data_IF_764982239075
#
_entry.id   IF_764982239075
#
_cell.length_a   1.000
_cell.length_b   1.000
_cell.length_c   1.000
_cell.angle_alpha   90.00
_cell.angle_beta   90.00
_cell.angle_gamma   90.00
#
_symmetry.space_group_name_H-M   'P 1'
#
loop_
_entity.id
_entity.type
_entity.pdbx_description
1 polymer ?
#
# COMPACT_ATOMS: atom_id res chain seq x y z
N UNK A 1 22.92 47.31 -14.54
CA UNK A 1 23.24 45.71 -14.37
C UNK A 1 23.20 44.92 -13.21
N UNK A 2 21.79 44.74 -12.09
CA UNK A 2 21.93 44.51 -10.76
C UNK A 2 20.83 43.89 -10.58
N UNK A 3 20.27 42.99 -11.30
CA UNK A 3 18.59 42.26 -10.95
C UNK A 3 18.73 40.89 -11.54
N UNK A 4 19.94 40.45 -12.19
CA UNK A 4 19.86 39.06 -12.51
C UNK A 4 20.23 37.87 -11.11
N UNK A 5 20.98 38.37 -10.16
CA UNK A 5 21.67 37.53 -9.35
C UNK A 5 20.49 37.34 -8.68
N UNK A 6 19.76 38.03 -8.13
CA UNK A 6 18.91 37.86 -7.20
C UNK A 6 17.81 36.77 -7.30
N UNK A 7 17.44 36.05 -8.74
CA UNK A 7 16.20 35.46 -8.67
C UNK A 7 17.06 33.62 -8.63
N UNK A 8 18.51 33.68 -8.94
CA UNK A 8 19.18 32.28 -8.89
C UNK A 8 19.70 31.63 -7.50
N UNK A 9 19.68 32.75 -6.47
CA UNK A 9 20.24 32.31 -5.34
C UNK A 9 18.86 31.95 -4.52
N UNK A 10 17.45 32.69 -5.02
CA UNK A 10 16.62 32.37 -4.22
C UNK A 10 15.68 30.95 -4.71
N UNK A 11 16.18 30.10 -5.77
CA UNK A 11 15.95 28.72 -5.98
C UNK A 11 16.72 27.83 -5.88
N UNK A 12 17.78 28.22 -4.66
CA UNK A 12 18.86 27.28 -4.26
C UNK A 12 18.40 26.71 -2.64
N UNK A 13 17.38 27.75 -2.42
CA UNK A 13 17.40 27.86 -0.67
C UNK A 13 15.94 27.51 -0.47
N UNK A 14 15.17 26.68 -0.91
CA UNK A 14 14.31 25.60 -0.65
C UNK A 14 15.19 24.42 -0.27
N UNK A 15 14.90 24.72 1.29
CA UNK A 15 15.56 23.07 1.84
C UNK A 15 14.33 22.06 1.51
N UNK A 16 15.27 20.77 0.88
CA UNK A 16 14.94 20.12 0.00
C UNK A 16 14.16 19.17 1.25
N UNK A 17 13.88 19.57 2.75
CA UNK A 17 13.27 18.93 3.64
C UNK A 17 11.88 19.79 3.67
N UNK A 18 11.50 20.52 3.30
CA UNK A 18 9.56 21.19 3.26
C UNK A 18 9.29 20.06 2.47
N UNK A 19 9.86 19.05 1.60
CA UNK A 19 9.18 18.25 0.96
C UNK A 19 10.02 16.57 0.78
N UNK A 20 10.22 16.54 2.07
CA UNK A 20 10.90 14.88 2.89
C UNK A 20 9.74 14.53 3.40
N UNK A 21 8.87 13.59 2.46
CA UNK A 21 8.18 12.98 3.24
C UNK A 21 9.05 11.28 3.49
N UNK A 22 8.85 11.39 4.76
CA UNK A 22 9.32 10.07 5.60
C UNK A 22 8.85 9.42 4.19
N UNK A 23 10.04 8.35 3.86
CA UNK A 23 10.03 6.94 3.18
C UNK A 23 9.04 6.18 3.91
N UNK A 24 8.11 5.71 3.44
CA UNK A 24 7.36 4.59 4.03
C UNK A 24 8.08 3.29 4.44
N UNK A 25 8.09 3.14 5.43
CA UNK A 25 9.05 1.66 5.76
C UNK A 25 8.37 0.53 5.90
N UNK A 26 7.01 0.14 6.26
CA UNK A 26 5.89 -0.93 5.98
C UNK A 26 4.97 -1.13 5.44
N UNK A 27 4.49 -2.29 5.02
CA UNK A 27 3.27 -2.34 4.12
C UNK A 27 3.03 -3.44 4.48
N UNK A 28 0.98 -3.64 4.71
CA UNK A 28 0.68 -4.74 4.99
C UNK A 28 -0.21 -4.82 3.92
N UNK A 29 -0.48 -6.09 3.46
CA UNK A 29 -1.22 -7.14 2.37
C UNK A 29 -2.16 -8.02 2.84
N UNK A 30 -3.24 -7.50 2.80
CA UNK A 30 -4.55 -8.26 2.74
C UNK A 30 -4.92 -8.81 2.08
N UNK A 31 -5.06 -10.02 1.90
CA UNK A 31 -5.90 -10.77 1.54
C UNK A 31 -7.08 -11.28 2.05
N UNK A 32 -8.37 -11.03 1.54
CA UNK A 32 -9.52 -11.05 2.49
C UNK A 32 -10.44 -12.23 1.55
N UNK A 33 -10.78 -12.59 0.54
CA UNK A 33 -11.13 -13.64 -0.39
C UNK A 33 -9.81 -14.81 -0.23
N UNK A 34 -9.00 -15.17 -0.75
CA UNK A 34 -7.67 -16.05 -0.27
C UNK A 34 -7.58 -16.68 -2.17
N UNK A 35 -8.22 -15.74 -2.68
CA UNK A 35 -8.90 -15.78 -4.26
C UNK A 35 -7.75 -15.75 -5.23
N UNK A 36 -8.09 -15.54 -6.52
CA UNK A 36 -7.80 -16.10 -7.96
C UNK A 36 -6.04 -15.13 -8.38
N UNK A 37 -5.98 -16.17 -9.15
CA UNK A 37 -4.09 -16.58 -9.09
C UNK A 37 -4.08 -15.26 -10.67
N UNK A 38 -2.97 -14.79 -10.66
CA UNK A 38 -1.97 -14.35 -11.78
C UNK A 38 -1.10 -15.30 -11.90
N UNK A 39 -0.66 -15.29 -13.44
CA UNK A 39 0.67 -16.18 -13.72
C UNK A 39 1.94 -15.50 -13.57
N UNK A 40 2.59 -15.77 -12.57
CA UNK A 40 4.07 -15.62 -12.36
C UNK A 40 4.64 -15.92 -13.93
N UNK A 41 5.31 -14.52 -14.50
CA UNK A 41 6.02 -15.08 -15.49
C UNK A 41 7.10 -15.52 -15.54
N UNK A 42 7.63 -15.67 -14.09
CA UNK A 42 9.34 -15.74 -14.11
C UNK A 42 9.22 -17.16 -13.56
N UNK A 43 8.20 -17.89 -12.66
CA UNK A 43 7.76 -19.32 -12.49
C UNK A 43 7.01 -20.10 -12.73
N UNK A 44 6.27 -19.29 -14.00
CA UNK A 44 4.99 -20.64 -14.55
C UNK A 44 3.56 -20.67 -13.55
N UNK A 45 3.87 -20.11 -11.98
CA UNK A 45 3.11 -20.52 -11.44
C UNK A 45 2.17 -19.68 -10.54
N UNK A 46 0.66 -20.09 -10.82
CA UNK A 46 -0.50 -19.90 -10.18
C UNK A 46 0.13 -18.54 -9.05
N UNK A 47 0.10 -17.58 -8.90
CA UNK A 47 0.19 -16.99 -7.79
C UNK A 47 -0.93 -15.96 -7.42
N UNK A 48 -1.88 -15.49 -6.47
CA UNK A 48 -2.53 -14.03 -6.62
C UNK A 48 -2.22 -12.78 -6.65
N UNK A 49 -2.61 -11.60 -6.76
CA UNK A 49 -2.56 -10.46 -6.75
C UNK A 49 -1.60 -9.48 -5.58
N UNK A 50 -1.49 -10.77 -4.25
CA UNK A 50 -0.79 -10.13 -3.18
C UNK A 50 0.71 -10.42 -3.64
N UNK A 51 0.48 -11.14 -4.31
CA UNK A 51 2.08 -11.74 -4.35
C UNK A 51 2.77 -10.82 -5.71
N UNK A 52 2.11 -10.22 -6.29
CA UNK A 52 2.61 -9.51 -7.57
C UNK A 52 2.91 -8.03 -6.70
N UNK A 53 1.81 -7.64 -5.61
CA UNK A 53 2.03 -6.41 -4.62
C UNK A 53 3.22 -6.80 -3.42
N UNK A 54 3.80 -7.60 -3.65
CA UNK A 54 4.86 -8.35 -2.85
C UNK A 54 6.16 -7.77 -3.69
N UNK A 55 6.14 -8.64 -4.83
CA UNK A 55 7.26 -8.65 -5.66
C UNK A 55 7.30 -6.95 -6.21
N UNK A 56 6.29 -6.23 -6.47
CA UNK A 56 6.32 -4.69 -6.87
C UNK A 56 7.27 -4.24 -5.76
N UNK A 57 6.36 -4.59 -4.59
CA UNK A 57 7.15 -3.37 -3.37
C UNK A 57 8.58 -3.84 -3.28
N UNK A 58 8.99 -4.92 -3.49
CA UNK A 58 10.77 -5.47 -3.08
C UNK A 58 11.20 -5.36 -4.19
N UNK A 59 11.12 -4.89 -5.49
CA UNK A 59 11.45 -4.68 -6.42
C UNK A 59 11.73 -2.48 -6.14
N UNK A 60 10.64 -1.98 -5.21
CA UNK A 60 11.18 -0.53 -5.45
C UNK A 60 11.38 -0.47 -3.95
N UNK A 61 11.63 -1.04 -2.96
CA UNK A 61 12.26 -0.57 -1.65
C UNK A 61 13.39 -2.02 -1.19
N UNK A 62 14.49 -1.78 -1.05
CA UNK A 62 15.38 -2.35 -0.29
C UNK A 62 14.67 -3.02 1.01
N UNK A 63 15.00 -4.47 1.27
CA UNK A 63 14.81 -5.26 2.26
C UNK A 63 15.03 -5.27 3.89
N UNK A 64 16.15 -4.02 3.49
CA UNK A 64 17.32 -3.52 4.54
C UNK A 64 16.26 -2.54 5.68
N UNK A 65 15.39 -1.88 4.38
CA UNK A 65 14.38 -0.89 5.05
C UNK A 65 13.00 -0.87 5.09
N UNK A 66 12.42 -1.90 4.49
CA UNK A 66 11.27 -1.79 3.93
C UNK A 66 10.60 -3.38 4.32
N UNK A 67 9.57 -3.51 5.36
CA UNK A 67 9.03 -4.35 6.33
C UNK A 67 7.63 -4.83 5.13
N UNK A 68 7.46 -5.90 4.48
CA UNK A 68 6.35 -6.38 4.28
C UNK A 68 5.68 -7.42 4.96
N UNK A 69 4.26 -7.25 5.73
CA UNK A 69 3.54 -7.77 6.23
C UNK A 69 2.58 -8.84 5.05
N UNK A 70 2.62 -10.01 5.17
CA UNK A 70 1.39 -10.33 4.20
C UNK A 70 0.35 -11.72 5.45
N UNK A 71 -0.95 -11.42 5.14
CA UNK A 71 -1.77 -12.30 6.31
C UNK A 71 -3.39 -12.11 5.13
N UNK A 72 -4.00 -13.77 5.52
CA UNK A 72 -5.36 -13.23 5.37
C UNK A 72 -5.96 -12.90 6.72
N UNK A 73 -5.88 -13.02 7.78
CA UNK A 73 -6.39 -12.35 8.78
C UNK A 73 -6.14 -10.71 9.18
N UNK A 74 -7.21 -9.51 9.11
CA UNK A 74 -6.98 -8.51 9.48
C UNK A 74 -6.79 -8.27 11.17
N UNK A 75 -5.58 -7.26 11.10
CA UNK A 75 -5.32 -7.05 12.13
C UNK A 75 -6.11 -6.45 13.19
N UNK A 76 -6.40 -5.68 14.63
CA UNK A 76 -7.21 -5.07 15.00
C UNK A 76 -6.77 -3.76 14.83
N UNK A 77 -5.75 -3.42 14.74
CA UNK A 77 -5.16 -2.09 14.32
C UNK A 77 -3.87 -2.36 13.12
N UNK A 78 -3.80 -1.26 12.12
CA UNK A 78 -3.10 -1.21 11.40
C UNK A 78 -2.34 0.41 11.09
N UNK A 79 -1.69 0.87 12.88
CA UNK A 79 -1.24 2.20 12.91
C UNK A 79 0.33 1.79 12.79
N UNK A 80 0.82 0.74 12.58
CA UNK A 80 1.55 0.12 12.60
C UNK A 80 2.53 -0.14 11.17
N UNK A 81 1.36 0.34 10.17
CA UNK A 81 1.76 0.16 8.73
C UNK A 81 1.66 1.79 7.71
N UNK A 82 2.51 1.47 7.21
CA UNK A 82 2.89 3.38 6.29
C UNK A 82 2.01 3.11 5.27
N UNK A 83 1.42 1.90 4.93
CA UNK A 83 0.96 1.60 3.92
C UNK A 83 -0.04 0.01 4.29
N UNK A 84 -1.79 0.15 3.50
CA UNK A 84 -1.94 -1.00 3.59
C UNK A 84 -2.72 -0.98 1.97
N UNK A 85 -2.91 -2.25 1.72
CA UNK A 85 -3.63 -2.96 0.79
C UNK A 85 -4.36 -3.66 1.06
N UNK A 86 -5.51 -3.36 0.83
CA UNK A 86 -6.82 -4.40 1.06
C UNK A 86 -7.29 -4.94 -0.51
N UNK A 87 -7.48 -6.12 -0.07
CA UNK A 87 -7.53 -7.26 -1.73
C UNK A 87 -8.91 -8.01 -1.10
N UNK A 88 -10.24 -7.52 -1.70
CA UNK A 88 -11.29 -8.08 -2.03
C UNK A 88 -11.44 -8.38 -3.23
N UNK A 89 -10.87 -9.87 -3.61
CA UNK A 89 -10.93 -10.60 -4.75
C UNK A 89 -12.78 -10.75 -4.68
N UNK A 90 -13.56 -12.30 -5.65
CA UNK A 90 -15.13 -12.15 -5.74
C UNK A 90 -15.00 -13.81 -5.27
N UNK A 91 -16.12 -13.39 -4.43
CA UNK A 91 -16.87 -14.53 -3.35
C UNK A 91 -18.09 -14.86 -4.31
N UNK A 92 -17.58 -15.89 -4.86
CA UNK A 92 -18.90 -16.81 -6.15
C UNK A 92 -19.98 -17.14 -5.09
N UNK A 93 -19.53 -17.27 -3.73
CA UNK A 93 -20.51 -18.17 -3.10
C UNK A 93 -21.73 -16.93 -2.46
N UNK A 94 -20.83 -16.16 -2.48
CA UNK A 94 -22.10 -14.85 -1.96
C UNK A 94 -22.17 -14.13 -3.41
N UNK A 95 -22.47 -14.37 -4.59
CA UNK A 95 -22.81 -13.63 -5.61
C UNK A 95 -22.03 -12.11 -5.29
N UNK A 96 -21.03 -11.86 -4.98
CA UNK A 96 -20.39 -10.19 -4.70
C UNK A 96 -18.80 -10.49 -3.78
N UNK A 97 -18.26 -9.72 -4.25
CA UNK A 97 -17.65 -8.83 -3.47
C UNK A 97 -17.11 -9.58 -2.18
N UNK A 98 -15.70 -10.15 -2.10
CA UNK A 98 -15.63 -9.59 -0.63
C UNK A 98 -16.30 -9.11 0.31
N UNK A 99 -17.06 -9.44 1.33
CA UNK A 99 -18.22 -8.36 2.08
C UNK A 99 -17.45 -8.22 3.21
N UNK A 100 -17.14 -7.07 3.49
CA UNK A 100 -16.24 -6.29 5.06
C UNK A 100 -17.58 -6.78 6.02
N UNK A 101 -16.85 -7.40 6.64
CA UNK A 101 -17.88 -7.00 8.28
C UNK A 101 -17.68 -5.92 8.99
N UNK A 102 -19.17 -5.42 9.71
CA UNK A 102 -18.73 -4.18 10.37
C UNK A 102 -17.53 -4.21 11.17
N UNK A 103 -16.61 -4.83 11.63
CA UNK A 103 -15.19 -4.61 12.36
C UNK A 103 -14.13 -4.89 11.12
N UNK A 104 -13.89 -5.09 10.19
CA UNK A 104 -13.18 -4.71 9.06
C UNK A 104 -13.10 -3.26 8.37
N UNK A 105 -14.59 -2.97 8.32
CA UNK A 105 -14.89 -1.61 7.61
C UNK A 105 -14.17 -0.31 8.24
N UNK A 106 -14.34 -0.82 9.81
CA UNK A 106 -14.66 0.24 11.12
C UNK A 106 -12.79 0.37 11.04
N UNK A 107 -12.03 -0.91 10.78
CA UNK A 107 -10.38 -1.04 11.12
C UNK A 107 -9.68 -0.26 9.79
N UNK A 108 -10.75 -0.59 8.60
CA UNK A 108 -9.69 0.68 7.54
C UNK A 108 -10.33 1.58 7.45
N UNK A 109 -11.39 2.17 7.77
CA UNK A 109 -12.46 3.03 8.07
C UNK A 109 -11.12 4.14 8.96
N UNK A 110 -10.99 3.91 10.44
CA UNK A 110 -9.96 4.84 10.98
C UNK A 110 -8.61 4.87 10.96
N UNK A 111 -8.38 3.71 10.01
CA UNK A 111 -7.05 3.93 9.25
C UNK A 111 -6.60 5.39 8.63
N UNK A 112 -7.50 5.00 7.57
CA UNK A 112 -7.74 6.36 7.05
C UNK A 112 -7.94 7.78 7.70
N UNK A 113 -8.82 7.47 8.20
CA UNK A 113 -9.20 8.64 9.00
C UNK A 113 -8.12 9.23 9.94
N UNK A 114 -7.07 8.27 10.33
CA UNK A 114 -5.84 8.91 10.72
C UNK A 114 -4.57 9.48 10.31
N UNK A 115 -5.28 9.04 8.88
CA UNK A 115 -3.89 9.96 7.93
C UNK A 115 -3.21 8.69 7.03
N UNK A 116 -4.04 6.97 7.48
CA UNK A 116 -3.22 5.86 6.48
C UNK A 116 -3.31 5.88 5.20
N UNK A 117 -2.56 5.48 4.08
CA UNK A 117 -2.67 5.20 2.96
C UNK A 117 -2.97 3.85 2.55
N UNK A 118 -4.35 3.88 2.22
CA UNK A 118 -5.29 2.44 1.96
C UNK A 118 -5.34 2.41 0.62
N UNK A 119 -4.72 1.27 0.05
CA UNK A 119 -5.17 0.64 -1.44
C UNK A 119 -5.91 -0.11 -1.50
N UNK A 120 -6.94 -0.33 -2.18
CA UNK A 120 -8.17 -1.24 -2.48
C UNK A 120 -7.96 -1.52 -3.90
N UNK A 121 -8.12 -2.66 -3.85
CA UNK A 121 -8.29 -4.09 -4.90
C UNK A 121 -9.76 -4.75 -4.95
N UNK A 122 -10.31 -4.94 -6.06
CA UNK A 122 -11.72 -5.49 -6.16
C UNK A 122 -13.02 -4.34 -6.41
N UNK A 123 -14.04 -4.41 -6.91
CA UNK A 123 -15.07 -3.92 -6.63
C UNK A 123 -15.98 -3.52 -5.67
N UNK A 124 -16.83 -2.62 -5.38
CA UNK A 124 -17.38 -2.54 -3.83
C UNK A 124 -19.13 -2.80 -4.80
#
# INVERSE_FOLDING_TARGET
MANIILCTLLCILIPSSLFSQKQPTSAFIWDNDGGDLVIDPDSFVLVGTEYAIDQALRNIYPAAQFEITRDVVLPETLTSFDMVFALFGYDDTLNGIGILTPHEDSTLYNYVVSGGKLYIEGTR
#
